data_IF_130339123173
#
_entry.id   IF_130339123173
#
_cell.length_a   1.000
_cell.length_b   1.000
_cell.length_c   1.000
_cell.angle_alpha   90.00
_cell.angle_beta   90.00
_cell.angle_gamma   90.00
#
_symmetry.space_group_name_H-M   'P 1'
#
loop_
_entity.id
_entity.type
_entity.pdbx_description
1 polymer ?
#
# COMPACT_ATOMS: atom_id res chain seq x y z
N UNK A 1 10.58 2.59 11.38
CA UNK A 1 9.84 1.72 10.25
C UNK A 1 10.45 0.61 10.01
N UNK A 2 9.62 -0.61 10.13
CA UNK A 2 9.82 -2.14 10.51
C UNK A 2 10.29 -2.63 8.88
N UNK A 3 9.59 -2.11 7.61
CA UNK A 3 10.46 -2.31 6.35
C UNK A 3 9.13 -2.49 5.20
N UNK A 4 9.32 -2.81 4.35
CA UNK A 4 8.29 -3.12 3.48
C UNK A 4 7.91 -4.85 3.02
N UNK A 5 6.66 -4.58 2.93
CA UNK A 5 5.86 -5.83 2.87
C UNK A 5 5.52 -6.23 1.39
N UNK A 6 5.55 -7.06 0.86
CA UNK A 6 4.98 -7.77 -0.44
C UNK A 6 3.57 -8.06 -0.29
N UNK A 7 2.47 -7.42 -0.77
CA UNK A 7 1.12 -7.66 -0.92
C UNK A 7 0.53 -8.20 -2.27
N UNK A 8 -0.46 -9.07 -2.44
CA UNK A 8 -0.91 -9.50 -3.36
C UNK A 8 -2.45 -9.69 -3.08
N UNK A 9 -3.39 -8.68 -3.83
CA UNK A 9 -4.71 -8.93 -4.14
C UNK A 9 -5.38 -9.44 -5.29
N UNK A 10 -6.04 -10.72 -4.87
CA UNK A 10 -6.83 -11.67 -5.91
C UNK A 10 -8.03 -11.54 -5.77
N UNK A 11 -8.34 -11.25 -7.06
CA UNK A 11 -9.85 -11.33 -7.36
C UNK A 11 -10.48 -12.37 -7.89
N UNK A 12 -11.26 -13.28 -7.03
CA UNK A 12 -11.47 -14.38 -7.81
C UNK A 12 -12.90 -14.48 -8.41
N UNK A 13 -13.27 -13.97 -8.75
CA UNK A 13 -14.51 -13.52 -9.97
C UNK A 13 -13.66 -13.52 -11.24
N UNK A 14 -13.40 -12.48 -11.60
CA UNK A 14 -11.96 -12.33 -12.36
C UNK A 14 -10.58 -13.60 -12.58
N UNK A 15 -10.44 -13.60 -12.26
CA UNK A 15 -9.09 -14.29 -12.09
C UNK A 15 -7.56 -13.10 -12.01
N UNK A 16 -8.47 -11.84 -11.48
CA UNK A 16 -6.78 -10.76 -11.92
C UNK A 16 -6.24 -10.62 -10.31
N UNK A 17 -4.83 -10.19 -10.52
CA UNK A 17 -4.10 -10.28 -9.41
C UNK A 17 -3.30 -8.80 -9.68
N UNK A 18 -3.11 -8.09 -8.27
CA UNK A 18 -2.55 -7.09 -8.19
C UNK A 18 -1.79 -6.95 -7.08
N UNK A 19 -0.61 -7.08 -7.02
CA UNK A 19 0.89 -6.55 -6.39
C UNK A 19 1.59 -5.41 -6.32
N UNK A 20 1.47 -5.36 -4.87
CA UNK A 20 2.22 -3.94 -4.62
C UNK A 20 2.64 -4.35 -3.28
N UNK A 21 3.91 -3.30 -2.86
CA UNK A 21 4.59 -2.57 -1.32
C UNK A 21 4.02 -2.32 -0.42
N UNK A 22 3.89 -2.28 0.21
CA UNK A 22 3.48 -1.48 1.80
C UNK A 22 4.54 -1.57 2.32
N UNK A 23 4.67 -0.07 3.60
CA UNK A 23 5.26 -0.09 4.49
C UNK A 23 4.87 -0.26 5.83
N UNK A 24 5.56 -0.95 6.90
CA UNK A 24 4.89 -1.09 7.53
C UNK A 24 5.58 -0.59 9.21
N UNK A 25 5.35 0.23 10.13
CA UNK A 25 6.17 0.30 11.26
C UNK A 25 6.23 -0.60 12.09
N UNK A 26 6.87 -0.48 13.47
CA UNK A 26 7.18 -1.46 13.90
C UNK A 26 6.05 -1.44 15.11
N UNK A 27 4.66 -1.32 15.01
CA UNK A 27 3.79 -1.51 16.01
C UNK A 27 2.87 -2.11 14.56
N UNK A 28 3.04 -2.58 13.32
CA UNK A 28 2.24 -3.22 12.28
C UNK A 28 1.47 -2.29 11.47
N UNK A 29 1.66 -0.91 11.64
CA UNK A 29 0.61 -0.02 11.37
C UNK A 29 1.28 -0.17 10.12
N UNK A 30 0.14 0.33 8.83
CA UNK A 30 0.63 0.48 7.32
C UNK A 30 0.77 1.98 7.20
N UNK A 31 1.81 2.43 7.11
CA UNK A 31 2.70 3.75 6.66
C UNK A 31 2.44 4.10 5.47
N UNK A 32 2.34 3.30 3.95
CA UNK A 32 2.56 3.93 2.80
C UNK A 32 1.97 2.79 1.94
N UNK A 33 1.21 2.31 0.93
CA UNK A 33 1.10 1.97 -0.31
C UNK A 33 0.97 1.95 -1.61
N UNK A 34 1.78 1.47 -2.36
CA UNK A 34 1.83 2.00 -3.78
C UNK A 34 1.08 0.76 -4.80
N UNK A 35 -0.13 1.64 -4.53
CA UNK A 35 -1.06 0.17 -5.39
C UNK A 35 -0.48 -0.09 -7.22
N UNK A 36 -1.09 -1.07 -7.44
CA UNK A 36 -0.88 -0.94 -9.11
C UNK A 36 -2.14 -1.38 -9.87
N UNK A 37 -2.43 -1.06 -10.88
CA UNK A 37 -1.55 0.00 -11.66
C UNK A 37 -1.28 1.09 -11.07
N UNK A 38 -0.41 1.92 -11.68
CA UNK A 38 0.25 3.30 -11.28
C UNK A 38 -0.98 4.09 -12.29
N UNK A 39 -2.04 4.84 -11.30
CA UNK A 39 -2.07 5.57 -12.63
C UNK A 39 -2.06 6.94 -12.07
N UNK A 40 -1.05 7.29 -11.51
CA UNK A 40 -0.60 8.70 -11.28
C UNK A 40 0.78 8.92 -10.88
N UNK A 41 1.07 9.75 -11.44
CA UNK A 41 2.97 9.93 -10.93
C UNK A 41 2.88 10.14 -10.16
N UNK A 42 1.86 10.33 -8.88
CA UNK A 42 2.50 10.70 -7.05
C UNK A 42 1.48 9.24 -6.90
N UNK A 43 2.10 8.41 -6.36
CA UNK A 43 1.15 6.62 -6.23
C UNK A 43 1.37 6.18 -4.83
N UNK A 44 2.20 6.72 -4.28
CA UNK A 44 2.19 6.58 -2.64
C UNK A 44 1.20 7.43 -2.00
N UNK A 45 0.45 5.94 -1.53
CA UNK A 45 -0.80 6.64 -0.55
C UNK A 45 0.37 6.91 0.91
N UNK A 46 -0.53 7.92 1.63
CA UNK A 46 1.03 8.08 2.96
C UNK A 46 -0.23 7.97 4.45
N UNK A 47 0.24 7.26 5.19
CA UNK A 47 -0.91 7.39 6.51
C UNK A 47 0.00 7.56 7.44
N UNK A 48 -0.37 8.60 9.08
CA UNK A 48 -0.41 8.76 9.72
C UNK A 48 -0.35 7.64 10.78
N UNK A 49 0.15 7.84 12.37
CA UNK A 49 0.21 6.47 13.29
C UNK A 49 -0.99 6.06 13.21
N UNK A 50 -2.06 6.61 13.32
CA UNK A 50 -3.54 5.97 13.51
C UNK A 50 -4.53 5.44 12.35
N UNK A 51 -3.10 5.51 11.14
CA UNK A 51 -3.95 4.67 10.04
C UNK A 51 -4.97 5.94 8.92
N UNK A 52 -4.59 7.34 9.95
CA UNK A 52 -5.48 8.45 8.81
C UNK A 52 -4.45 8.56 7.41
N UNK A 53 -5.36 8.78 6.55
CA UNK A 53 -4.56 9.27 5.10
C UNK A 53 -4.08 10.45 4.89
N UNK A 54 -2.95 10.67 4.86
CA UNK A 54 -2.13 11.99 4.74
C UNK A 54 -2.15 12.72 3.32
N UNK A 55 -2.28 11.95 2.26
CA UNK A 55 -1.54 12.19 1.00
C UNK A 55 -1.38 11.29 0.42
N UNK A 56 -1.01 11.24 -1.26
CA UNK A 56 -0.14 11.18 -2.22
C UNK A 56 1.23 11.30 -2.14
N UNK A 57 2.37 10.66 -2.51
CA UNK A 57 3.81 11.50 -3.24
C UNK A 57 4.02 10.47 -4.33
#
# INVERSE_FOLDING_TARGET
>A
MQGAKLVREWDPATGNKRTWYETVDHSGNVRSVAPKPVTHDKNHHIFDANGKYMGRR
#
